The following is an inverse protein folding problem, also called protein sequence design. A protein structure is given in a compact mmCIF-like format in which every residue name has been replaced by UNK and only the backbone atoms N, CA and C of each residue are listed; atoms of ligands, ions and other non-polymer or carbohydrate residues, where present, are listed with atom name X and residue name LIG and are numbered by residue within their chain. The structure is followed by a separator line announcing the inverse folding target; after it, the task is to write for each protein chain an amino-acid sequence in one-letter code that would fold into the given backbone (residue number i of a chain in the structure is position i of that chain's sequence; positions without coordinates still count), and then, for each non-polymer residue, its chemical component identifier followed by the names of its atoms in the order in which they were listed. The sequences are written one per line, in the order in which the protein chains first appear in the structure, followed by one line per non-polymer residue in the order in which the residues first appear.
data_IF_008665852454
#
_entry.id   IF_008665852454
#
_cell.length_a   1.000
_cell.length_b   1.000
_cell.length_c   1.000
_cell.angle_alpha   90.00
_cell.angle_beta   90.00
_cell.angle_gamma   90.00
#
_symmetry.space_group_name_H-M   'P 1'
#
loop_
_entity.id
_entity.type
_entity.pdbx_description
1 polymer ?
#
# COMPACT_ATOMS: atom_id res chain seq x y z
N UNK A 1 -24.21 -0.56 5.42
CA UNK A 1 -24.78 -0.64 4.25
C UNK A 1 -25.00 -0.86 2.91
N UNK A 2 -25.88 0.61 2.70
CA UNK A 2 -25.87 1.28 1.71
C UNK A 2 -24.94 1.32 0.92
N UNK A 3 -23.53 1.40 0.84
CA UNK A 3 -22.70 1.48 0.37
C UNK A 3 -22.05 0.10 -0.23
N UNK A 4 -22.70 -0.76 0.30
CA UNK A 4 -21.86 -2.40 -0.30
C UNK A 4 -22.88 -2.65 -1.39
N UNK A 5 -24.29 -2.31 -0.56
CA UNK A 5 -25.83 -2.55 -2.14
C UNK A 5 -25.50 -1.34 -2.94
N UNK A 6 -25.16 -0.44 -2.82
CA UNK A 6 -24.86 0.29 -3.78
C UNK A 6 -24.00 0.11 -5.00
N UNK A 7 -22.75 -0.31 -4.46
CA UNK A 7 -21.45 -0.62 -5.07
C UNK A 7 -22.17 -2.33 -6.00
N UNK A 8 -22.75 -3.03 -5.56
CA UNK A 8 -22.49 -4.05 -5.84
C UNK A 8 -23.89 -4.28 -6.82
N UNK A 9 -24.88 -3.99 -5.87
CA UNK A 9 -26.54 -3.49 -7.65
C UNK A 9 -26.47 -2.70 -8.33
N UNK A 10 -26.25 -1.29 -8.15
CA UNK A 10 -26.32 -0.71 -8.63
C UNK A 10 -25.27 -0.28 -10.04
N UNK A 11 -23.25 -0.01 -9.39
CA UNK A 11 -22.63 0.28 -9.66
C UNK A 11 -22.03 -1.39 -10.49
N UNK A 12 -22.71 -2.38 -9.92
CA UNK A 12 -22.19 -3.83 -10.27
C UNK A 12 -20.34 -3.92 -10.26
N UNK A 13 -20.17 -3.56 -9.27
CA UNK A 13 -18.82 -3.02 -9.09
C UNK A 13 -17.97 -4.56 -7.74
N UNK A 14 -16.82 -4.98 -8.25
CA UNK A 14 -16.22 -5.69 -7.09
C UNK A 14 -15.99 -4.86 -6.00
N UNK A 15 -16.33 -5.79 -4.53
CA UNK A 15 -15.80 -4.88 -3.23
C UNK A 15 -14.95 -6.01 -2.61
N UNK A 16 -14.58 -5.65 -0.93
CA UNK A 16 -14.28 -5.92 -0.24
C UNK A 16 -14.26 -4.87 1.12
N UNK A 17 -14.66 -5.03 1.69
CA UNK A 17 -15.45 -4.22 2.84
C UNK A 17 -15.29 -4.73 4.38
N UNK A 18 -14.20 -4.14 4.85
CA UNK A 18 -14.38 -4.60 6.38
C UNK A 18 -15.66 -4.28 6.77
N UNK A 19 -16.28 -5.56 7.84
CA UNK A 19 -17.19 -5.51 8.71
C UNK A 19 -16.71 -5.43 10.52
N UNK A 20 -17.25 -4.39 11.08
CA UNK A 20 -17.22 -4.94 12.55
C UNK A 20 -17.78 -5.94 12.97
N UNK A 21 -17.02 -6.12 14.18
CA UNK A 21 -17.39 -7.50 14.78
C UNK A 21 -18.53 -7.90 15.34
N UNK A 22 -19.30 -6.38 15.42
CA UNK A 22 -20.38 -6.39 16.36
C UNK A 22 -21.88 -6.66 15.26
N UNK A 23 -21.00 -6.62 14.26
CA UNK A 23 -22.56 -6.88 13.07
C UNK A 23 -23.04 -8.18 12.87
N UNK A 24 -24.45 -8.04 12.35
CA UNK A 24 -25.35 -9.44 12.39
C UNK A 24 -25.41 -9.89 10.99
N UNK A 25 -24.96 -11.04 10.98
CA UNK A 25 -24.82 -11.95 9.63
C UNK A 25 -25.82 -13.04 9.89
N UNK A 26 -27.11 -13.42 8.52
CA UNK A 26 -27.92 -14.71 8.82
C UNK A 26 -27.07 -15.57 7.35
N UNK A 27 -26.77 -16.78 8.24
CA UNK A 27 -26.28 -17.94 7.24
C UNK A 27 -27.33 -18.57 6.73
N UNK A 28 -28.18 -18.90 7.69
CA UNK A 28 -29.22 -19.43 7.26
C UNK A 28 -30.99 -19.10 7.72
N UNK A 29 -31.56 -19.26 7.04
CA UNK A 29 -33.09 -18.26 7.16
C UNK A 29 -33.59 -18.10 8.48
N UNK A 30 -33.42 -17.19 9.13
CA UNK A 30 -33.63 -16.95 10.55
C UNK A 30 -33.06 -17.60 11.59
N UNK A 31 -31.68 -17.53 11.22
CA UNK A 31 -30.95 -17.78 12.31
C UNK A 31 -29.69 -16.74 11.58
N UNK A 32 -29.56 -15.73 12.56
CA UNK A 32 -28.82 -14.37 12.76
C UNK A 32 -28.08 -14.66 14.49
N UNK A 33 -26.83 -14.10 13.94
CA UNK A 33 -25.31 -14.41 15.05
C UNK A 33 -24.77 -13.13 14.74
N UNK A 34 -23.94 -12.67 15.61
CA UNK A 34 -22.91 -11.63 15.74
C UNK A 34 -21.91 -11.99 15.10
N UNK A 35 -21.11 -11.22 14.17
CA UNK A 35 -19.48 -12.08 13.69
C UNK A 35 -18.54 -12.50 14.97
N UNK A 36 -18.67 -12.13 16.20
CA UNK A 36 -18.18 -12.25 17.20
C UNK A 36 -18.51 -13.98 17.48
N UNK A 37 -19.27 -14.13 17.57
CA UNK A 37 -20.08 -15.39 18.03
C UNK A 37 -19.29 -16.15 16.81
N UNK A 38 -19.03 -15.98 16.02
CA UNK A 38 -18.35 -17.21 14.68
C UNK A 38 -17.24 -18.11 15.73
N UNK A 39 -16.69 -18.12 16.89
CA UNK A 39 -15.42 -18.39 17.54
C UNK A 39 -14.21 -18.46 16.62
N UNK A 40 -13.90 -17.65 15.95
CA UNK A 40 -12.52 -17.62 14.85
C UNK A 40 -11.44 -17.82 15.73
N UNK A 41 -10.65 -18.19 15.61
CA UNK A 41 -9.61 -18.37 16.15
C UNK A 41 -8.10 -18.27 15.51
N UNK A 42 -7.01 -17.73 15.85
CA UNK A 42 -6.21 -17.61 15.58
C UNK A 42 -5.40 -19.12 14.48
N UNK A 43 -5.39 -18.33 12.90
CA UNK A 43 -5.09 -19.57 12.34
C UNK A 43 -5.78 -20.32 11.29
N UNK A 44 -7.28 -19.87 11.48
CA UNK A 44 -8.87 -20.43 10.68
C UNK A 44 -8.67 -19.12 10.31
N UNK A 45 -10.15 -19.99 9.04
CA UNK A 45 -10.30 -18.96 7.99
C UNK A 45 -11.60 -19.82 7.26
N UNK A 46 -13.19 -19.02 7.79
CA UNK A 46 -14.17 -19.49 7.01
C UNK A 46 -14.35 -18.63 5.65
N UNK A 47 -15.12 -19.57 5.19
CA UNK A 47 -16.01 -18.64 3.46
C UNK A 47 -17.24 -18.48 3.77
N UNK A 48 -18.16 -17.91 3.86
CA UNK A 48 -19.49 -18.11 3.28
C UNK A 48 -20.23 -17.26 2.26
N UNK A 49 -21.14 -18.09 1.71
CA UNK A 49 -21.70 -17.89 -0.06
C UNK A 49 -22.95 -17.07 0.30
N UNK A 50 -23.89 -15.94 -0.56
CA UNK A 50 -24.82 -15.89 -0.21
C UNK A 50 -25.83 -15.66 1.03
N UNK A 51 -24.75 -14.72 2.23
CA UNK A 51 -25.15 -14.54 3.21
C UNK A 51 -25.92 -13.61 2.87
N UNK A 52 -27.17 -12.86 4.40
CA UNK A 52 -27.36 -11.98 4.19
C UNK A 52 -26.96 -11.19 5.75
N UNK A 53 -26.58 -9.90 5.22
CA UNK A 53 -26.21 -9.04 6.36
C UNK A 53 -27.05 -7.65 6.90
N UNK A 54 -27.15 -7.72 8.25
CA UNK A 54 -27.79 -6.56 9.26
C UNK A 54 -29.25 -7.31 8.97
N UNK A 55 -29.90 -6.89 10.05
CA UNK A 55 -31.49 -7.48 10.14
C UNK A 55 -32.48 -6.04 9.79
N UNK A 56 -31.64 -4.80 9.56
CA UNK A 56 -32.68 -3.51 9.59
C UNK A 56 -32.85 -3.40 8.26
N UNK A 57 -31.86 -3.42 7.53
CA UNK A 57 -32.03 -3.40 6.06
C UNK A 57 -31.93 -3.97 5.08
N UNK A 58 -31.68 -5.44 5.46
CA UNK A 58 -31.50 -6.89 4.68
C UNK A 58 -30.83 -6.82 3.42
N UNK A 59 -29.66 -6.69 2.92
CA UNK A 59 -28.71 -6.94 1.70
C UNK A 59 -28.05 -8.49 1.71
N UNK A 60 -28.63 -9.26 0.24
CA UNK A 60 -28.51 -10.25 0.32
C UNK A 60 -27.87 -10.68 -0.21
N UNK A 61 -27.47 -11.80 -0.95
CA UNK A 61 -26.44 -12.82 -1.99
C UNK A 61 -25.03 -11.88 -2.05
N UNK A 62 -24.46 -12.07 -0.70
CA UNK A 62 -23.08 -11.52 -1.06
C UNK A 62 -21.91 -12.45 -0.43
N UNK A 63 -21.21 -12.40 -0.12
CA UNK A 63 -20.49 -13.67 0.27
C UNK A 63 -19.52 -12.92 1.58
N UNK A 64 -19.39 -13.30 2.42
CA UNK A 64 -18.23 -12.96 3.61
C UNK A 64 -17.47 -13.90 4.28
N UNK A 65 -16.25 -13.18 3.68
CA UNK A 65 -14.71 -13.87 4.01
C UNK A 65 -14.30 -13.27 5.87
N UNK A 66 -14.37 -14.67 5.99
CA UNK A 66 -13.83 -14.27 7.85
C UNK A 66 -11.94 -15.23 8.09
N UNK A 67 -11.51 -14.17 8.62
CA UNK A 67 -9.66 -14.76 8.56
C UNK A 67 -8.97 -14.23 10.19
N UNK A 68 -8.66 -15.27 10.81
CA UNK A 68 -7.40 -14.98 11.68
C UNK A 68 -6.61 -15.44 11.03
N UNK A 69 -5.55 -14.30 11.09
CA UNK A 69 -4.18 -14.53 11.00
C UNK A 69 -3.62 -15.87 11.99
N UNK A 70 -2.75 -16.83 12.05
CA UNK A 70 -1.93 -17.11 13.10
C UNK A 70 -0.92 -16.77 13.36
N UNK A 71 -0.86 -16.93 14.63
CA UNK A 71 0.07 -15.75 15.11
C UNK A 71 1.63 -16.78 15.34
N UNK A 72 2.42 -16.09 15.50
CA UNK A 72 4.15 -16.50 15.28
C UNK A 72 4.83 -15.76 15.81
N UNK A 73 5.59 -16.27 17.11
CA UNK A 73 6.48 -15.95 17.91
C UNK A 73 5.71 -14.99 18.56
N UNK A 74 5.96 -13.26 18.82
CA UNK A 74 5.39 -12.59 19.18
C UNK A 74 4.80 -11.76 18.72
N UNK A 75 4.60 -12.51 17.42
CA UNK A 75 3.64 -11.71 16.61
C UNK A 75 1.99 -12.10 16.74
N UNK A 76 1.32 -11.21 16.97
CA UNK A 76 -0.60 -11.78 17.29
C UNK A 76 -0.97 -10.69 17.04
N UNK A 77 -1.61 -11.03 15.67
CA UNK A 77 -2.98 -10.27 14.97
C UNK A 77 -4.62 -9.83 16.30
N UNK A 78 -4.28 -8.86 17.05
CA UNK A 78 -5.50 -8.52 18.05
C UNK A 78 -6.71 -9.03 17.80
N UNK A 79 -7.42 -9.28 16.04
CA UNK A 79 -8.78 -9.22 15.59
C UNK A 79 -8.50 -10.45 14.67
N UNK A 80 -9.82 -10.58 14.18
CA UNK A 80 -10.40 -11.55 12.84
C UNK A 80 -10.19 -10.07 11.89
N UNK A 81 -10.31 -10.52 10.61
CA UNK A 81 -10.69 -9.62 9.63
C UNK A 81 -12.11 -10.52 9.23
N UNK A 82 -13.47 -9.65 9.26
CA UNK A 82 -14.32 -10.26 8.57
C UNK A 82 -14.58 -9.14 7.44
N UNK A 83 -14.63 -9.74 6.41
CA UNK A 83 -14.65 -8.91 4.70
C UNK A 83 -16.42 -9.40 4.10
N UNK A 84 -16.67 -8.53 4.18
CA UNK A 84 -18.09 -8.84 2.99
C UNK A 84 -17.84 -8.58 1.56
N UNK A 85 -18.09 -8.99 0.67
CA UNK A 85 -17.54 -9.47 -0.61
C UNK A 85 -18.49 -10.04 -1.93
N UNK A 86 -18.43 -9.55 -2.87
CA UNK A 86 -18.69 -10.35 -4.12
C UNK A 86 -17.94 -10.71 -5.17
N UNK A 87 -16.87 -10.94 -4.48
CA UNK A 87 -15.83 -12.27 -5.00
C UNK A 87 -15.72 -13.25 -4.98
N UNK A 88 -15.53 -14.46 -5.51
CA UNK A 88 -15.56 -15.81 -5.77
C UNK A 88 -15.04 -16.29 -4.89
N UNK A 89 -14.12 -16.13 -4.33
CA UNK A 89 -13.08 -17.05 -3.20
C UNK A 89 -12.57 -15.84 -2.39
N UNK A 90 -12.16 -17.24 -0.96
CA UNK A 90 -11.39 -16.20 -0.21
C UNK A 90 -10.12 -15.64 -0.33
N UNK A 91 -9.44 -16.46 -1.74
CA UNK A 91 -8.03 -15.85 -2.03
C UNK A 91 -8.01 -14.49 -2.57
N UNK A 92 -8.66 -14.39 -3.48
CA UNK A 92 -9.18 -13.11 -4.08
C UNK A 92 -9.34 -11.79 -3.16
N UNK A 93 -10.91 -12.25 -2.49
CA UNK A 93 -11.52 -11.13 -1.14
C UNK A 93 -9.44 -10.77 -0.26
N UNK A 94 -9.09 -11.47 0.11
CA UNK A 94 -7.97 -11.38 1.04
C UNK A 94 -6.71 -10.52 0.34
N UNK A 95 -6.58 -10.83 -1.19
CA UNK A 95 -5.87 -9.82 -1.63
C UNK A 95 -6.14 -8.66 -2.37
N UNK A 96 -7.68 -8.38 -2.46
CA UNK A 96 -8.34 -7.41 -2.73
C UNK A 96 -7.93 -6.21 -1.77
N UNK A 97 -8.45 -7.09 -0.44
CA UNK A 97 -8.59 -5.96 0.87
C UNK A 97 -7.16 -5.72 1.46
N UNK A 98 -5.96 -6.61 0.98
CA UNK A 98 -4.66 -6.76 1.67
C UNK A 98 -4.39 -5.05 1.02
N UNK A 99 -4.95 -4.72 -0.28
CA UNK A 99 -4.11 -3.32 -0.58
C UNK A 99 -5.18 -2.07 -0.57
N UNK A 100 -5.47 -2.15 0.44
CA UNK A 100 -6.44 -1.00 1.36
C UNK A 100 -5.15 -0.16 2.27
N UNK A 101 -3.95 -1.03 2.25
CA UNK A 101 -3.07 -0.60 3.10
C UNK A 101 -2.16 0.50 2.17
N UNK A 102 -2.37 0.88 0.86
CA UNK A 102 -1.80 1.49 0.01
C UNK A 102 -2.15 2.82 -0.13
N UNK A 103 -3.30 3.39 0.22
CA UNK A 103 -3.76 4.41 1.06
C UNK A 103 -2.94 4.89 1.84
N UNK A 104 -3.12 4.52 3.02
CA UNK A 104 -2.09 5.00 4.36
C UNK A 104 -0.68 5.24 3.63
N UNK A 105 0.33 4.57 3.16
CA UNK A 105 1.01 5.22 2.25
C UNK A 105 1.45 6.37 1.73
N UNK A 106 0.29 6.24 1.17
CA UNK A 106 -0.02 7.68 0.14
C UNK A 106 -0.06 8.60 1.15
N UNK A 107 -0.98 8.44 1.86
CA UNK A 107 -1.46 9.27 2.92
C UNK A 107 -0.21 9.91 3.85
N UNK A 108 0.88 9.02 4.03
CA UNK A 108 1.80 9.07 5.09
C UNK A 108 3.00 9.85 3.95
N UNK A 109 2.93 9.78 2.80
CA UNK A 109 4.25 10.18 1.53
C UNK A 109 3.34 11.75 1.53
N UNK A 110 2.38 12.00 1.38
CA UNK A 110 1.89 13.53 1.24
C UNK A 110 2.24 14.55 2.37
N UNK A 111 2.01 13.96 3.52
CA UNK A 111 2.79 14.41 4.62
C UNK A 111 4.05 14.58 5.23
N UNK A 112 4.71 14.87 6.15
CA UNK A 112 6.39 14.56 6.81
C UNK A 112 6.99 13.69 6.01
N UNK A 113 6.39 12.09 5.14
CA UNK A 113 6.92 11.19 5.01
C UNK A 113 7.52 11.54 3.49
N UNK A 114 6.87 13.02 2.90
CA UNK A 114 7.72 12.89 1.83
C UNK A 114 7.07 14.84 1.03
N UNK A 115 6.14 15.28 0.54
CA UNK A 115 5.62 16.50 0.12
C UNK A 115 5.33 17.14 1.08
N UNK A 116 5.36 17.02 2.47
CA UNK A 116 4.97 17.74 3.81
C UNK A 116 3.56 18.59 3.17
N UNK A 117 2.72 18.30 2.65
CA UNK A 117 1.69 18.72 2.45
C UNK A 117 1.28 19.89 3.57
N UNK A 118 0.77 19.44 5.13
CA UNK A 118 0.80 20.25 6.25
C UNK A 118 1.40 20.95 6.36
N UNK A 119 2.73 21.33 5.85
CA UNK A 119 3.56 22.42 6.49
C UNK A 119 3.28 23.75 5.73
N UNK A 120 2.33 23.49 4.58
CA UNK A 120 1.85 24.34 3.58
C UNK A 120 0.55 25.51 4.02
N UNK A 121 0.19 24.87 5.14
CA UNK A 121 -0.85 25.85 5.65
C UNK A 121 -1.72 25.85 4.26
N UNK A 122 -1.95 25.86 3.60
CA UNK A 122 -3.11 25.88 2.34
C UNK A 122 -4.37 25.53 2.26
N UNK A 123 -4.97 26.55 1.89
CA UNK A 123 -6.53 26.28 2.03
C UNK A 123 -7.05 26.80 0.85
N UNK A 124 -8.69 26.16 0.54
CA UNK A 124 -9.32 26.49 -0.62
C UNK A 124 -9.22 26.02 -2.08
N UNK A 125 -9.02 26.43 -3.10
CA UNK A 125 -8.69 26.38 -3.98
C UNK A 125 -7.05 26.69 -4.51
N UNK A 126 -6.25 26.55 -3.56
CA UNK A 126 -4.87 26.69 -3.37
C UNK A 126 -4.44 25.12 -3.29
N UNK A 127 -5.35 25.07 -1.93
CA UNK A 127 -5.31 23.54 -1.35
C UNK A 127 -5.58 23.03 -2.44
N UNK A 128 -6.47 22.84 -2.82
CA UNK A 128 -6.98 21.85 -4.11
C UNK A 128 -6.35 21.55 -5.30
N UNK A 129 -5.58 23.18 -5.84
CA UNK A 129 -4.54 23.25 -7.09
C UNK A 129 -3.24 22.01 -6.76
N UNK A 130 -2.86 22.60 -5.53
CA UNK A 130 -1.50 22.23 -4.98
C UNK A 130 -1.77 20.84 -5.02
N UNK A 131 -3.08 19.62 -4.52
CA UNK A 131 -3.31 18.21 -4.44
C UNK A 131 -3.08 17.79 -5.40
N UNK A 132 -3.76 18.77 -6.39
CA UNK A 132 -3.48 18.18 -7.80
C UNK A 132 -1.92 17.34 -8.88
N UNK A 133 -1.74 18.62 -8.39
CA UNK A 133 -0.38 18.43 -8.56
C UNK A 133 0.76 17.52 -7.86
N UNK A 134 0.35 17.46 -6.58
CA UNK A 134 1.13 16.30 -5.71
C UNK A 134 0.89 15.25 -6.42
N UNK A 135 -0.47 14.47 -7.01
CA UNK A 135 -0.85 14.01 -7.51
C UNK A 135 -0.43 13.33 -8.49
N UNK A 136 -0.38 14.36 -9.40
CA UNK A 136 0.77 13.68 -10.75
C UNK A 136 2.22 13.52 -10.82
N UNK A 137 2.94 14.49 -9.65
CA UNK A 137 4.06 14.13 -9.14
C UNK A 137 4.50 12.73 -8.11
N UNK A 138 3.45 12.56 -7.56
CA UNK A 138 3.24 11.29 -6.89
C UNK A 138 3.12 10.25 -7.74
N UNK A 139 2.12 10.00 -8.71
CA UNK A 139 2.41 8.85 -9.74
C UNK A 139 3.83 8.85 -10.55
N UNK A 140 4.19 9.50 -10.89
CA UNK A 140 5.23 9.88 -11.79
C UNK A 140 6.50 9.53 -11.17
N UNK A 141 6.70 10.09 -9.31
CA UNK A 141 7.61 9.17 -8.71
C UNK A 141 7.36 7.97 -8.77
N UNK A 142 6.50 7.35 -8.12
CA UNK A 142 5.63 6.28 -7.71
C UNK A 142 6.61 5.07 -9.12
N UNK A 143 6.18 5.36 -10.30
CA UNK A 143 5.79 4.57 -11.50
C UNK A 143 7.86 4.63 -11.60
N UNK A 144 8.33 5.47 -11.71
CA UNK A 144 9.60 5.48 -11.28
C UNK A 144 10.44 4.59 -10.47
N UNK A 145 9.89 4.84 -9.61
CA UNK A 145 10.31 3.79 -7.97
C UNK A 145 10.40 2.37 -8.17
N UNK A 146 8.55 1.79 -8.71
CA UNK A 146 8.43 0.78 -9.42
C UNK A 146 9.75 0.41 -10.02
N UNK A 147 10.19 0.83 -11.02
CA UNK A 147 11.02 0.87 -12.14
C UNK A 147 12.36 0.36 -11.43
N UNK A 148 13.20 1.24 -10.98
CA UNK A 148 13.94 1.38 -10.21
C UNK A 148 13.90 -0.61 -9.57
N UNK A 149 12.80 -0.59 -8.93
CA UNK A 149 13.00 -1.92 -7.61
C UNK A 149 13.03 -2.85 -8.69
N UNK A 150 12.23 -2.73 -9.66
CA UNK A 150 12.03 -4.20 -11.05
C UNK A 150 13.54 -4.19 -11.52
N UNK A 151 14.70 -3.15 -11.71
CA UNK A 151 15.72 -3.58 -11.96
C UNK A 151 16.86 -3.64 -10.41
N UNK A 152 15.78 -4.07 -9.14
CA UNK A 152 16.97 -4.30 -8.48
C UNK A 152 17.72 -3.41 -7.83
N UNK A 153 18.03 -2.05 -8.02
CA UNK A 153 19.12 -0.83 -7.33
C UNK A 153 18.95 -0.14 -6.87
N UNK A 154 17.41 -0.79 -6.26
CA UNK A 154 17.07 0.57 -5.02
C UNK A 154 17.89 0.82 -4.34
N UNK A 155 18.64 -0.30 -3.55
CA UNK A 155 19.40 -0.25 -2.70
C UNK A 155 20.98 0.95 -2.36
N UNK A 156 20.57 1.45 -4.24
CA UNK A 156 21.17 2.56 -4.13
C UNK A 156 20.85 4.03 -3.38
N UNK A 157 19.48 3.61 -3.32
CA UNK A 157 18.97 5.00 -2.81
C UNK A 157 18.33 5.37 -1.98
N UNK A 158 17.85 3.71 -1.40
CA UNK A 158 17.37 3.32 0.22
C UNK A 158 18.22 2.64 0.65
N UNK A 159 17.88 2.13 2.09
CA UNK A 159 17.76 1.16 2.71
C UNK A 159 16.89 0.08 2.48
N UNK A 160 17.14 -1.12 2.42
CA UNK A 160 16.14 -1.97 1.69
C UNK A 160 15.49 -2.64 3.02
N UNK A 161 16.62 -2.95 3.64
CA UNK A 161 15.64 -3.51 5.41
C UNK A 161 16.26 -3.34 6.52
N UNK A 162 15.90 -3.06 6.97
CA UNK A 162 16.19 -2.45 8.77
C UNK A 162 16.25 -3.40 9.44
N UNK A 163 17.35 -4.21 10.38
CA UNK A 163 16.99 -4.89 11.26
C UNK A 163 15.45 -4.65 12.48
N UNK A 164 14.62 -5.40 12.93
CA UNK A 164 13.48 -5.04 13.59
C UNK A 164 12.25 -4.63 12.79
N UNK A 165 12.24 -3.82 11.72
CA UNK A 165 10.72 -3.53 11.18
C UNK A 165 10.08 -4.21 10.16
N UNK A 166 8.64 -4.37 10.56
CA UNK A 166 7.74 -5.16 10.29
C UNK A 166 7.43 -4.97 8.72
N UNK A 167 7.45 -3.71 8.06
CA UNK A 167 6.92 -3.45 6.70
C UNK A 167 8.01 -2.64 6.12
N UNK A 168 8.44 -2.28 5.27
CA UNK A 168 9.17 -1.85 4.23
C UNK A 168 9.21 -0.18 4.73
N UNK A 169 10.37 0.52 5.11
CA UNK A 169 10.36 1.90 5.13
C UNK A 169 9.85 2.81 4.33
N UNK A 170 10.31 2.27 3.16
CA UNK A 170 10.27 3.25 1.84
C UNK A 170 9.11 2.74 1.23
N UNK A 171 8.25 3.62 0.29
CA UNK A 171 7.24 2.87 -0.41
C UNK A 171 7.82 3.24 -2.22
N UNK A 172 7.64 2.90 -3.04
CA UNK A 172 7.71 2.93 -4.55
C UNK A 172 8.25 4.63 -4.58
N UNK A 173 7.01 5.21 -4.37
CA UNK A 173 6.97 6.81 -4.47
C UNK A 173 8.35 7.15 -3.17
N UNK A 174 8.75 6.98 -2.45
CA UNK A 174 9.60 7.44 -1.91
C UNK A 174 11.14 6.87 -2.61
N UNK A 175 11.14 6.03 -3.26
CA UNK A 175 12.20 5.20 -4.11
C UNK A 175 12.48 6.22 -5.31
N UNK A 176 11.17 6.22 -6.13
CA UNK A 176 11.23 7.04 -7.09
C UNK A 176 12.24 8.82 -6.53
N UNK A 177 11.54 9.56 -6.10
CA UNK A 177 11.83 10.85 -5.28
C UNK A 177 13.22 10.76 -5.41
N UNK A 178 13.63 9.78 -4.19
CA UNK A 178 15.42 9.86 -4.20
C UNK A 178 16.14 9.32 -5.27
N UNK A 179 15.68 9.00 -6.28
CA UNK A 179 15.84 8.77 -7.26
C UNK A 179 16.38 9.80 -8.65
N UNK A 180 14.89 10.65 -8.41
CA UNK A 180 15.25 11.90 -8.85
C UNK A 180 16.24 12.98 -8.63
N UNK A 181 16.03 13.02 -7.02
CA UNK A 181 17.07 13.91 -6.37
C UNK A 181 18.18 13.59 -6.71
N UNK A 182 18.52 12.06 -6.49
CA UNK A 182 19.72 11.92 -6.70
C UNK A 182 21.02 12.28 -8.47
N UNK A 183 20.05 11.54 -9.27
CA UNK A 183 19.81 12.27 -10.39
C UNK A 183 20.50 13.75 -10.93
N UNK A 184 19.34 14.17 -10.16
CA UNK A 184 19.64 15.85 -10.24
C UNK A 184 20.91 16.66 -9.61
N UNK A 185 21.28 15.96 -8.15
CA UNK A 185 22.97 16.37 -7.48
C UNK A 185 24.10 15.67 -8.79
N UNK A 186 23.74 14.71 -8.99
CA UNK A 186 24.92 13.92 -9.68
C UNK A 186 25.13 15.10 -10.98
N UNK A 187 24.54 14.97 -11.50
CA UNK A 187 24.20 16.05 -12.83
C UNK A 187 24.80 17.48 -12.41
N UNK A 188 24.86 17.85 -11.29
CA UNK A 188 25.19 19.24 -10.50
C UNK A 188 26.50 19.09 -10.39
N UNK A 189 26.95 18.09 -9.79
CA UNK A 189 27.98 18.44 -9.16
C UNK A 189 29.36 17.14 -10.13
N UNK A 190 28.70 16.90 -11.64
CA UNK A 190 29.68 16.02 -12.35
C UNK A 190 31.18 16.34 -12.37
N UNK A 191 31.41 17.63 -12.37
CA UNK A 191 32.83 18.18 -12.72
C UNK A 191 33.67 17.67 -11.66
N UNK A 192 32.90 18.26 -9.94
CA UNK A 192 33.41 17.68 -8.71
C UNK A 192 33.47 16.60 -8.40
N UNK A 193 32.50 15.31 -9.34
CA UNK A 193 32.79 14.17 -9.02
C UNK A 193 33.48 13.41 -10.17
N UNK A 194 34.20 13.80 -11.18
CA UNK A 194 35.05 13.83 -11.78
C UNK A 194 36.82 13.71 -11.32
N UNK A 195 36.52 15.26 -10.68
CA UNK A 195 37.86 15.53 -10.15
C UNK A 195 38.58 14.32 -8.82
N UNK A 196 36.97 14.15 -8.12
CA UNK A 196 37.17 13.01 -6.92
C UNK A 196 37.61 11.71 -7.62
N UNK A 197 36.61 11.36 -8.59
CA UNK A 197 37.17 10.24 -8.85
C UNK A 197 38.96 9.45 -9.48
N UNK A 198 39.29 10.66 -9.91
CA UNK A 198 40.28 11.06 -10.75
C UNK A 198 41.79 11.31 -9.27
N UNK A 199 40.99 11.32 -7.97
CA UNK A 199 42.02 11.21 -6.84
C UNK A 199 42.17 10.02 -5.91
N UNK A 200 41.32 9.26 -6.49
CA UNK A 200 41.24 7.70 -6.10
C UNK A 200 41.22 6.53 -6.91
N UNK A 201 42.27 6.41 -7.61
CA UNK A 201 42.52 5.38 -8.36
C UNK A 201 42.11 3.89 -8.06
N UNK A 202 42.79 3.98 -6.45
CA UNK A 202 42.53 2.85 -5.69
C UNK A 202 40.85 2.19 -5.91
N UNK A 203 40.25 3.23 -6.04
CA UNK A 203 38.93 2.75 -5.65
C UNK A 203 38.16 2.86 -6.90
N UNK A 204 38.76 2.84 -7.60
CA UNK A 204 38.01 3.12 -9.66
C UNK A 204 36.91 1.98 -9.97
N UNK A 205 37.20 0.99 -8.78
CA UNK A 205 36.26 -0.73 -9.47
C UNK A 205 34.58 -0.11 -8.82
N UNK A 206 34.63 0.94 -7.70
CA UNK A 206 33.75 1.29 -6.94
C UNK A 206 32.84 2.38 -7.52
N UNK A 207 33.67 3.21 -8.15
CA UNK A 207 32.90 4.19 -8.65
C UNK A 207 32.56 3.75 -10.02
N UNK A 208 32.74 3.01 -10.83
CA UNK A 208 32.14 2.44 -11.66
C UNK A 208 31.06 1.68 -11.39
N UNK A 209 31.09 1.07 -10.90
CA UNK A 209 29.55 0.38 -9.88
C UNK A 209 29.06 1.39 -9.80
N UNK A 210 28.95 2.77 -9.12
CA UNK A 210 27.87 3.23 -9.02
C UNK A 210 27.29 4.17 -9.89
N UNK A 211 28.74 4.40 -11.13
CA UNK A 211 27.97 4.88 -11.99
C UNK A 211 27.06 4.40 -13.48
N UNK A 212 27.38 2.66 -13.21
CA UNK A 212 26.64 2.17 -13.70
C UNK A 212 24.98 1.48 -13.22
N UNK A 213 25.30 1.80 -11.37
CA UNK A 213 23.85 2.38 -10.80
C UNK A 213 22.95 3.62 -11.30
N UNK A 214 23.70 4.62 -11.47
CA UNK A 214 23.36 6.01 -12.13
C UNK A 214 22.09 5.56 -13.36
N UNK A 215 23.58 5.21 -14.38
CA UNK A 215 22.94 4.94 -15.95
C UNK A 215 21.51 3.88 -15.67
N UNK A 216 21.65 3.02 -14.92
CA UNK A 216 20.39 1.93 -14.97
C UNK A 216 19.10 3.30 -14.23
N UNK A 217 19.42 3.59 -13.00
CA UNK A 217 18.70 4.78 -12.62
C UNK A 217 18.28 5.64 -13.84
N UNK A 218 19.10 6.51 -14.75
CA UNK A 218 18.49 7.25 -15.73
C UNK A 218 17.53 6.32 -16.70
N UNK A 219 17.70 5.18 -16.96
CA UNK A 219 16.77 4.50 -17.65
C UNK A 219 15.49 3.97 -17.17
N UNK A 220 15.29 3.96 -15.85
CA UNK A 220 14.00 4.37 -15.17
C UNK A 220 13.06 5.09 -15.38
N UNK A 221 13.39 6.65 -16.27
CA UNK A 221 12.43 7.93 -16.74
C UNK A 221 12.12 7.50 -18.18
#
# INVERSE_FOLDING_TARGET
MDLAKWLSVEKQVYLSLRLKKSEYVELETDIWFRLSELGLSPGFSVYYRGIKVTKTKGFSGINLAAKWKKNYRHKSNKQPWFILTNLESMSETISAYSKRMGIEEMFRDFKLGGYNLESTKLENERLISLIILITLSYSYSTFIGEEIKRKGISEYLVRPIEKRRRYKRYSDFSIGLNGIKWLSEICFFQEQLDKLTSLFPQKQSYYRQGMRAISLIQSAF
#
